data_IF_865388380810
#
_entry.id   IF_865388380810
#
_cell.length_a   1.000
_cell.length_b   1.000
_cell.length_c   1.000
_cell.angle_alpha   90.00
_cell.angle_beta   90.00
_cell.angle_gamma   90.00
#
_symmetry.space_group_name_H-M   'P 1'
#
loop_
_entity.id
_entity.type
_entity.pdbx_description
1 polymer ?
#
# COMPACT_ATOMS: atom_id res chain seq x y z
N UNK A 1 39.92 -0.20 -14.07
CA UNK A 1 38.64 -1.13 -13.44
C UNK A 1 38.16 -0.46 -12.33
N UNK A 2 36.45 -0.38 -12.93
CA UNK A 2 35.66 0.51 -11.04
C UNK A 2 35.21 -0.80 -11.09
N UNK A 3 34.73 -1.20 -9.43
CA UNK A 3 34.78 -1.90 -8.82
C UNK A 3 32.84 -1.63 -8.74
N UNK A 4 32.02 -2.45 -8.96
CA UNK A 4 30.35 -2.25 -8.70
C UNK A 4 30.26 -2.26 -7.40
N UNK A 5 30.41 -1.68 -6.51
CA UNK A 5 29.61 -1.93 -5.06
C UNK A 5 28.46 -1.77 -5.20
N UNK A 6 27.72 -3.04 -4.93
CA UNK A 6 26.45 -3.18 -4.94
C UNK A 6 25.47 -2.10 -4.15
N UNK A 7 24.88 -1.43 -4.36
CA UNK A 7 23.43 -0.70 -3.43
C UNK A 7 23.28 -1.26 -2.71
N UNK A 8 23.19 -1.17 -1.04
CA UNK A 8 22.22 -1.75 -0.06
C UNK A 8 20.89 -1.19 -0.39
N UNK A 9 20.23 -2.36 -0.74
CA UNK A 9 18.56 -1.95 -1.04
C UNK A 9 18.11 -1.37 0.39
N UNK A 10 18.56 -0.54 0.59
CA UNK A 10 17.44 -0.02 1.85
C UNK A 10 15.90 -0.19 1.60
N UNK A 11 15.37 -1.06 1.98
CA UNK A 11 13.91 -0.81 1.24
C UNK A 11 13.43 -2.23 2.16
N UNK A 12 12.08 -2.29 2.57
CA UNK A 12 10.80 -3.35 3.16
C UNK A 12 11.16 -4.58 2.12
N UNK A 13 12.09 -5.21 3.23
CA UNK A 13 11.94 -6.64 2.76
C UNK A 13 10.66 -7.43 3.02
N UNK A 14 9.61 -7.32 1.70
CA UNK A 14 8.53 -8.34 1.93
C UNK A 14 9.02 -10.23 2.39
N UNK A 15 8.95 -9.97 3.82
CA UNK A 15 8.76 -11.61 4.02
C UNK A 15 7.71 -12.17 3.29
N UNK A 16 7.96 -12.95 2.40
CA UNK A 16 6.87 -14.02 2.20
C UNK A 16 6.45 -15.35 2.27
N UNK A 17 7.63 -15.78 4.11
CA UNK A 17 6.99 -16.69 5.06
C UNK A 17 6.10 -16.55 5.43
N UNK A 18 4.57 -15.91 5.30
CA UNK A 18 3.46 -15.92 5.60
C UNK A 18 2.45 -17.29 4.77
N UNK A 19 3.60 -17.88 5.03
CA UNK A 19 2.44 -19.58 4.75
C UNK A 19 1.48 -19.63 4.21
N UNK A 20 1.31 -20.09 3.20
CA UNK A 20 -0.14 -20.04 2.32
C UNK A 20 -0.57 -21.71 2.85
N UNK A 21 -1.32 -21.64 4.00
CA UNK A 21 -2.31 -22.42 4.74
C UNK A 21 -3.24 -21.74 4.21
N UNK A 22 -4.39 -22.39 3.31
CA UNK A 22 -5.71 -22.24 2.89
C UNK A 22 -6.47 -22.28 5.01
N UNK A 23 -6.05 -21.50 5.32
CA UNK A 23 -6.90 -21.18 6.69
C UNK A 23 -8.16 -20.42 5.82
N UNK A 24 -9.79 -20.92 6.23
CA UNK A 24 -10.31 -20.10 6.12
C UNK A 24 -10.58 -18.78 6.42
N UNK A 25 -10.78 -18.16 5.60
CA UNK A 25 -11.40 -16.37 5.31
C UNK A 25 -11.18 -15.78 6.37
N UNK A 26 -12.18 -16.21 7.49
CA UNK A 26 -12.32 -16.12 8.76
C UNK A 26 -11.56 -15.72 9.77
N UNK A 27 -10.65 -16.42 9.77
CA UNK A 27 -9.65 -17.33 11.00
C UNK A 27 -8.19 -16.56 10.92
N UNK A 28 -7.99 -15.72 9.89
CA UNK A 28 -6.55 -15.02 9.74
C UNK A 28 -6.80 -13.50 10.18
N UNK A 29 -6.40 -13.66 11.99
CA UNK A 29 -6.12 -11.76 12.11
C UNK A 29 -5.10 -12.00 13.17
N UNK A 30 -4.14 -10.84 11.91
CA UNK A 30 -2.68 -10.16 13.18
C UNK A 30 -2.64 -9.26 13.90
N UNK A 31 -3.06 -9.08 15.20
CA UNK A 31 -2.40 -8.14 15.78
C UNK A 31 -1.27 -7.26 16.41
N UNK A 32 -1.52 -6.04 15.78
CA UNK A 32 0.37 -4.79 15.81
C UNK A 32 0.00 -4.22 16.70
N UNK A 33 0.93 -3.71 17.49
CA UNK A 33 1.32 -2.72 17.90
C UNK A 33 2.00 -1.53 18.06
N UNK A 34 1.02 -0.20 17.82
CA UNK A 34 1.85 0.90 16.86
C UNK A 34 2.88 1.44 18.09
N UNK A 35 3.43 2.69 17.43
CA UNK A 35 4.15 3.29 18.30
C UNK A 35 4.06 3.93 18.99
N UNK A 36 2.51 4.29 19.44
CA UNK A 36 1.87 4.82 20.58
C UNK A 36 1.42 4.05 21.41
N UNK A 37 1.84 2.43 21.41
CA UNK A 37 1.66 1.39 21.89
C UNK A 37 -0.30 0.94 22.10
N UNK A 38 -0.81 1.23 21.43
CA UNK A 38 -2.84 0.76 20.49
C UNK A 38 -2.05 -0.13 19.94
N UNK A 39 -3.17 -1.57 20.34
CA UNK A 39 -3.38 -2.96 19.38
C UNK A 39 -4.06 -2.36 18.11
N UNK A 40 -3.74 -2.72 17.28
CA UNK A 40 -5.31 -2.71 16.54
C UNK A 40 -4.66 -4.52 15.86
N UNK A 41 -6.41 -4.72 15.42
CA UNK A 41 -6.39 -5.90 14.71
C UNK A 41 -6.70 -6.12 13.18
N UNK A 42 -5.46 -6.61 12.19
CA UNK A 42 -5.57 -6.43 11.23
C UNK A 42 -6.25 -8.27 11.01
N UNK A 43 -7.83 -8.10 10.02
CA UNK A 43 -7.92 -9.29 10.00
C UNK A 43 -8.49 -9.82 8.39
N UNK A 44 -7.75 -10.97 7.69
CA UNK A 44 -8.23 -11.05 6.43
C UNK A 44 -9.59 -11.00 5.76
N UNK A 45 -9.74 -10.65 5.35
CA UNK A 45 -11.31 -9.93 4.62
C UNK A 45 -11.67 -10.30 2.99
N UNK A 46 -12.19 -11.89 2.63
CA UNK A 46 -12.32 -11.74 0.86
C UNK A 46 -13.45 -10.73 0.28
N UNK A 47 -13.58 -9.90 -0.41
CA UNK A 47 -14.79 -8.94 -1.22
C UNK A 47 -15.09 -9.61 -2.01
N UNK A 48 -16.13 -9.66 -2.81
CA UNK A 48 -16.73 -10.58 -3.92
C UNK A 48 -16.63 -9.75 -4.89
N UNK A 49 -16.35 -9.62 -5.97
CA UNK A 49 -16.05 -8.66 -7.43
C UNK A 49 -17.00 -7.98 -7.47
N UNK A 50 -18.39 -8.23 -7.61
CA UNK A 50 -19.58 -7.68 -7.41
C UNK A 50 -19.48 -6.70 -6.58
N UNK A 51 -18.64 -6.18 -4.79
CA UNK A 51 -19.00 -5.43 -3.61
C UNK A 51 -17.61 -4.80 -3.93
N UNK A 52 -16.50 -4.67 -4.55
CA UNK A 52 -15.20 -4.48 -4.83
C UNK A 52 -15.73 -2.92 -4.64
N UNK A 53 -16.93 -2.01 -5.81
CA UNK A 53 -17.03 -0.81 -5.81
C UNK A 53 -17.50 0.05 -4.51
N UNK A 54 -18.45 -1.01 -4.11
CA UNK A 54 -18.85 -0.04 -2.63
C UNK A 54 -18.37 -0.45 -1.52
N UNK A 55 -17.82 -1.79 -1.26
CA UNK A 55 -16.81 -2.13 -0.10
C UNK A 55 -15.41 -1.58 -0.03
N UNK A 56 -14.72 -1.34 -1.06
CA UNK A 56 -13.88 -0.68 -1.16
C UNK A 56 -13.49 0.75 -1.24
N UNK A 57 -13.05 1.55 -0.27
CA UNK A 57 -12.73 3.09 -0.73
C UNK A 57 -11.56 3.53 -0.24
N UNK A 58 -11.05 4.52 -0.64
CA UNK A 58 -9.82 5.38 0.06
C UNK A 58 -10.28 6.74 0.77
N UNK A 59 -10.02 5.97 2.13
CA UNK A 59 -10.33 7.52 2.82
C UNK A 59 -9.43 8.29 2.91
N UNK A 60 -9.62 9.59 2.71
CA UNK A 60 -8.27 10.79 2.07
C UNK A 60 -7.98 11.03 3.27
N UNK A 61 -8.45 11.38 4.53
CA UNK A 61 -7.92 11.88 5.52
C UNK A 61 -7.22 10.91 6.48
N UNK A 62 -7.24 9.30 6.05
CA UNK A 62 -6.46 8.32 6.78
C UNK A 62 -5.35 7.66 5.89
N UNK A 63 -5.38 7.94 4.73
CA UNK A 63 -4.01 8.09 3.46
C UNK A 63 -3.34 9.48 3.56
N UNK A 64 -3.85 10.39 3.98
CA UNK A 64 -3.24 11.74 4.41
C UNK A 64 -2.63 12.25 3.16
N UNK A 65 -3.90 12.47 1.82
CA UNK A 65 -3.67 12.96 0.68
C UNK A 65 -4.49 14.25 0.83
N UNK A 66 -3.70 15.27 0.82
CA UNK A 66 -4.30 16.11 1.08
C UNK A 66 -4.23 16.49 -0.56
N UNK A 67 -5.79 17.06 -1.14
CA UNK A 67 -5.89 17.34 -2.61
C UNK A 67 -6.20 18.74 -2.78
N UNK A 68 -6.62 19.62 -1.56
CA UNK A 68 -6.57 20.81 -2.00
C UNK A 68 -5.63 21.81 -1.95
N UNK A 69 -3.78 21.26 -2.16
CA UNK A 69 -3.17 21.97 -2.46
C UNK A 69 -2.91 21.50 -4.28
N UNK A 70 -3.76 20.49 -4.76
CA UNK A 70 -3.20 20.57 -6.14
C UNK A 70 -3.61 21.39 -7.12
N UNK A 71 -2.95 22.30 -7.75
CA UNK A 71 -3.26 22.92 -8.66
C UNK A 71 -3.04 22.88 -9.88
N UNK A 72 -3.23 23.27 -11.21
CA UNK A 72 -3.50 22.41 -12.43
C UNK A 72 -0.89 22.79 -12.64
N UNK A 73 -1.25 24.02 -12.50
CA UNK A 73 0.81 24.03 -12.42
C UNK A 73 1.23 23.38 -11.55
N UNK A 74 0.90 23.14 -9.85
CA UNK A 74 1.86 21.87 -9.56
C UNK A 74 1.83 20.88 -10.08
N UNK A 75 0.84 20.43 -10.74
CA UNK A 75 0.76 18.77 -11.73
C UNK A 75 1.15 19.08 -13.10
N UNK A 76 1.33 20.23 -12.94
CA UNK A 76 2.27 20.29 -14.71
C UNK A 76 3.20 19.18 -15.30
N UNK A 77 3.87 19.00 -14.66
CA UNK A 77 5.06 17.94 -14.89
C UNK A 77 4.49 16.51 -14.87
N UNK A 78 3.51 16.09 -14.23
CA UNK A 78 3.25 15.04 -14.11
C UNK A 78 1.79 14.76 -15.00
N UNK A 79 1.22 15.48 -15.69
CA UNK A 79 0.17 15.30 -16.52
C UNK A 79 1.21 15.28 -17.94
N UNK A 80 2.16 15.81 -17.54
CA UNK A 80 3.57 16.04 -19.22
C UNK A 80 3.88 14.35 -19.56
N UNK A 81 3.78 13.81 -18.20
CA UNK A 81 4.90 12.71 -18.24
C UNK A 81 3.80 11.22 -18.20
N UNK A 82 2.89 11.59 -17.34
CA UNK A 82 1.90 10.25 -17.41
C UNK A 82 1.40 9.27 -18.46
N UNK A 83 1.56 10.06 -19.72
CA UNK A 83 0.84 8.94 -20.60
C UNK A 83 1.93 8.22 -21.31
N UNK A 84 3.48 8.57 -20.61
CA UNK A 84 4.59 7.40 -21.02
C UNK A 84 5.13 6.78 -20.13
N UNK A 85 4.41 6.97 -18.91
CA UNK A 85 4.33 6.14 -17.86
C UNK A 85 3.77 4.99 -17.56
N UNK A 86 3.18 4.33 -18.77
CA UNK A 86 2.38 2.98 -18.69
C UNK A 86 3.20 2.04 -19.08
N UNK A 87 3.17 1.08 -17.60
CA UNK A 87 3.77 -0.05 -18.43
C UNK A 87 2.74 -1.29 -18.84
#
# INVERSE_FOLDING_TARGET
>A
MMSNERRKTIGRQLNTQASMVEMTDTQRSQVFTLKTGRKITFRFVRVPASDVESKTFVNQETNGRDQLALTRESLKSIIQTIKFQQF
#
